data_IF_023511816099
#
_entry.id   IF_023511816099
#
_cell.length_a   1.000
_cell.length_b   1.000
_cell.length_c   1.000
_cell.angle_alpha   90.00
_cell.angle_beta   90.00
_cell.angle_gamma   90.00
#
_symmetry.space_group_name_H-M   'P 1'
#
loop_
_entity.id
_entity.type
_entity.pdbx_description
1 polymer ?
#
# COMPACT_ATOMS: atom_id res chain seq x y z
N UNK A 1 -67.81 -14.39 29.60
CA UNK A 1 -67.59 -14.10 27.85
C UNK A 1 -65.97 -13.82 27.39
N UNK A 2 -65.94 -14.01 26.15
CA UNK A 2 -64.98 -13.90 25.26
C UNK A 2 -64.00 -12.38 25.80
N UNK A 3 -62.53 -13.32 25.27
CA UNK A 3 -61.27 -12.28 24.93
C UNK A 3 -60.60 -11.50 25.86
N UNK A 4 -59.38 -11.20 25.79
CA UNK A 4 -58.58 -11.36 24.65
C UNK A 4 -56.93 -11.58 25.06
N UNK A 5 -56.17 -12.75 24.36
CA UNK A 5 -54.83 -12.19 23.89
C UNK A 5 -53.84 -11.26 24.74
N UNK A 6 -52.29 -11.38 25.31
CA UNK A 6 -51.11 -12.42 24.09
C UNK A 6 -50.38 -12.91 25.40
N UNK A 7 -49.35 -13.73 25.01
CA UNK A 7 -48.60 -14.06 24.11
C UNK A 7 -47.21 -15.10 24.68
N UNK A 8 -47.30 -16.59 25.02
CA UNK A 8 -46.04 -17.25 23.36
C UNK A 8 -44.52 -16.96 23.82
N UNK A 9 -43.50 -17.97 24.01
CA UNK A 9 -43.30 -18.70 24.20
C UNK A 9 -41.67 -19.20 24.76
N UNK A 10 -41.19 -20.70 25.86
CA UNK A 10 -41.35 -21.80 26.10
C UNK A 10 -40.64 -22.74 25.18
N UNK A 11 -40.88 -24.02 25.87
CA UNK A 11 -40.20 -25.22 25.40
C UNK A 11 -38.90 -25.36 25.59
N UNK A 12 -38.01 -26.52 26.65
CA UNK A 12 -38.35 -27.27 27.58
C UNK A 12 -38.05 -28.60 26.95
N UNK A 13 -37.16 -29.82 27.35
CA UNK A 13 -36.69 -30.96 27.81
C UNK A 13 -37.92 -32.38 27.36
N UNK A 14 -37.48 -33.23 26.83
CA UNK A 14 -37.23 -34.94 27.45
C UNK A 14 -36.80 -35.95 27.29
N UNK A 15 -36.56 -36.82 27.62
CA UNK A 15 -35.75 -38.59 27.04
C UNK A 15 -36.93 -39.12 26.79
N UNK A 16 -36.56 -40.41 25.93
CA UNK A 16 -36.83 -41.51 25.88
C UNK A 16 -35.84 -42.63 25.69
N UNK A 17 -36.22 -43.99 25.42
CA UNK A 17 -35.21 -45.25 25.57
C UNK A 17 -35.97 -46.35 24.40
N UNK A 18 -34.89 -46.46 23.75
CA UNK A 18 -35.03 -47.96 23.08
C UNK A 18 -33.94 -48.38 22.49
N UNK A 19 -34.04 -49.93 22.18
CA UNK A 19 -33.36 -51.10 22.65
C UNK A 19 -33.08 -51.79 20.81
N UNK A 20 -31.78 -52.56 21.03
CA UNK A 20 -31.23 -53.62 19.93
C UNK A 20 -31.48 -52.99 18.32
N UNK A 21 -30.37 -53.56 17.50
CA UNK A 21 -29.46 -54.81 17.37
C UNK A 21 -28.11 -54.74 16.58
N UNK A 22 -27.14 -56.07 16.74
CA UNK A 22 -26.29 -56.18 16.26
C UNK A 22 -24.90 -55.71 16.26
N UNK A 23 -23.95 -56.88 15.94
CA UNK A 23 -22.76 -56.71 16.29
C UNK A 23 -21.46 -57.55 15.61
N UNK A 24 -20.19 -57.16 15.97
CA UNK A 24 -18.89 -58.34 15.72
C UNK A 24 -18.59 -57.67 14.12
N UNK A 25 -17.51 -57.40 13.89
CA UNK A 25 -16.22 -57.31 13.81
C UNK A 25 -15.01 -56.85 13.85
N UNK A 26 -14.06 -56.64 15.40
CA UNK A 26 -12.75 -56.10 15.18
C UNK A 26 -12.10 -58.30 15.10
N UNK A 27 -10.96 -57.45 14.79
CA UNK A 27 -9.82 -58.97 14.15
C UNK A 27 -8.34 -58.21 13.71
N UNK A 28 -7.18 -58.71 14.49
CA UNK A 28 -5.77 -58.26 14.01
C UNK A 28 -5.29 -56.43 14.17
N UNK A 29 -4.36 -56.28 14.87
CA UNK A 29 -3.31 -57.05 15.13
C UNK A 29 -2.77 -55.98 16.10
N UNK A 30 -2.39 -56.28 17.36
CA UNK A 30 -1.64 -55.57 18.17
C UNK A 30 -0.53 -56.66 18.62
N UNK A 31 0.93 -55.64 18.64
CA UNK A 31 2.15 -55.62 19.58
C UNK A 31 3.14 -54.95 19.26
N UNK A 32 3.86 -54.79 20.27
CA UNK A 32 5.57 -53.54 20.45
C UNK A 32 6.04 -52.79 19.55
N UNK A 33 5.91 -51.85 20.60
CA UNK A 33 6.78 -50.51 20.65
C UNK A 33 8.05 -51.00 20.69
N UNK A 34 8.72 -50.10 20.18
CA UNK A 34 10.01 -48.96 20.80
C UNK A 34 10.96 -48.32 20.52
N UNK A 35 11.20 -46.99 20.26
CA UNK A 35 12.09 -46.56 20.04
C UNK A 35 12.47 -45.71 18.77
N UNK A 36 12.20 -45.03 18.17
CA UNK A 36 13.33 -43.70 17.97
C UNK A 36 12.69 -42.55 18.19
N UNK A 37 14.02 -41.25 18.59
CA UNK A 37 13.30 -40.33 18.48
C UNK A 37 13.59 -39.08 17.79
N UNK A 38 13.36 -38.49 16.90
CA UNK A 38 13.67 -37.07 16.48
C UNK A 38 13.05 -36.78 15.12
N UNK A 39 11.72 -36.29 15.53
CA UNK A 39 11.07 -34.98 15.11
C UNK A 39 9.88 -34.40 15.17
N UNK A 40 10.32 -32.79 15.44
CA UNK A 40 9.04 -31.71 16.15
C UNK A 40 8.33 -31.47 15.10
N UNK A 41 6.94 -32.41 14.64
CA UNK A 41 6.27 -31.79 13.55
C UNK A 41 5.01 -31.85 13.93
N UNK A 42 4.36 -32.58 14.55
CA UNK A 42 3.38 -33.38 14.39
C UNK A 42 1.95 -32.70 15.28
N UNK A 43 2.16 -31.46 16.16
CA UNK A 43 1.55 -31.00 16.91
C UNK A 43 1.02 -29.41 17.00
N UNK A 44 1.17 -29.29 15.58
CA UNK A 44 0.18 -28.14 15.49
C UNK A 44 -0.03 -27.93 14.08
N UNK A 45 -1.03 -28.48 13.25
CA UNK A 45 -0.97 -28.77 12.59
C UNK A 45 -2.76 -29.21 12.05
N UNK A 46 -3.62 -28.87 13.06
CA UNK A 46 -4.84 -29.48 12.80
C UNK A 46 -5.90 -28.31 12.81
N UNK A 47 -5.85 -27.55 11.59
CA UNK A 47 -6.18 -26.37 10.82
C UNK A 47 -6.55 -26.23 9.65
N UNK A 48 -5.98 -26.74 8.70
CA UNK A 48 -5.73 -26.93 7.26
C UNK A 48 -6.43 -28.02 6.82
N UNK A 49 -6.60 -29.51 7.09
CA UNK A 49 -6.42 -30.47 6.65
C UNK A 49 -7.88 -31.12 5.96
N UNK A 50 -8.38 -30.05 5.05
CA UNK A 50 -9.60 -30.91 3.93
C UNK A 50 -8.45 -31.60 2.85
N UNK A 51 -8.72 -33.04 3.03
CA UNK A 51 -8.65 -33.57 2.19
C UNK A 51 -9.13 -32.98 0.58
N UNK A 52 -8.07 -33.13 -0.33
CA UNK A 52 -8.79 -32.66 -1.69
C UNK A 52 -8.84 -33.55 -2.40
N UNK A 53 -10.45 -34.55 -2.05
CA UNK A 53 -10.53 -35.63 -2.74
C UNK A 53 -10.76 -34.97 -4.51
N UNK A 54 -10.52 -34.69 -5.07
CA UNK A 54 -10.98 -33.62 -6.32
C UNK A 54 -9.63 -33.94 -8.19
N UNK A 55 -8.86 -34.92 -7.50
CA UNK A 55 -7.44 -35.31 -8.56
C UNK A 55 -7.43 -35.21 -9.80
N UNK A 56 -8.70 -35.02 -10.61
CA UNK A 56 -8.65 -34.56 -11.71
C UNK A 56 -7.38 -33.60 -12.45
N UNK A 57 -7.03 -33.85 -13.45
CA UNK A 57 -6.09 -32.68 -13.87
C UNK A 57 -6.90 -31.57 -14.58
N UNK A 58 -6.86 -30.58 -13.51
CA UNK A 58 -7.46 -29.46 -13.50
C UNK A 58 -6.89 -28.68 -14.66
N UNK A 59 -7.95 -27.60 -15.94
CA UNK A 59 -7.08 -26.95 -16.58
C UNK A 59 -6.98 -25.52 -16.85
N UNK A 60 -5.59 -25.17 -16.44
CA UNK A 60 -5.32 -23.73 -16.21
C UNK A 60 -4.82 -22.98 -17.23
N UNK A 61 -6.01 -22.18 -17.64
CA UNK A 61 -5.45 -20.80 -18.79
C UNK A 61 -4.41 -19.79 -18.18
N UNK A 62 -2.99 -19.50 -18.96
CA UNK A 62 -2.54 -18.43 -18.89
C UNK A 62 -3.19 -17.27 -18.84
N UNK A 63 -3.14 -16.23 -17.71
CA UNK A 63 -2.99 -14.71 -17.46
C UNK A 63 -2.11 -13.97 -18.21
N UNK A 64 -1.85 -13.32 -19.61
CA UNK A 64 -0.83 -12.61 -20.04
C UNK A 64 -1.22 -11.22 -19.71
N UNK A 65 -0.09 -10.57 -18.92
CA UNK A 65 -0.50 -9.10 -18.62
C UNK A 65 1.16 -8.22 -19.14
N UNK A 66 0.60 -6.98 -19.83
CA UNK A 66 1.53 -6.06 -20.77
C UNK A 66 1.84 -5.15 -20.16
N UNK A 67 2.34 -4.97 -18.86
CA UNK A 67 2.51 -3.42 -18.12
C UNK A 67 3.29 -2.22 -19.83
N UNK A 68 2.89 -1.33 -19.67
CA UNK A 68 3.10 -0.21 -20.87
C UNK A 68 4.53 0.22 -20.18
N UNK A 69 5.05 1.00 -20.97
CA UNK A 69 6.50 1.15 -21.03
C UNK A 69 5.82 2.64 -21.12
N UNK A 70 6.94 3.50 -20.69
CA UNK A 70 6.76 5.00 -20.82
C UNK A 70 8.40 5.37 -21.89
N UNK A 71 7.83 6.00 -23.08
CA UNK A 71 8.74 6.13 -23.74
C UNK A 71 10.20 6.64 -23.84
N UNK A 72 10.25 7.84 -22.71
CA UNK A 72 11.68 8.64 -22.35
C UNK A 72 12.26 8.26 -21.26
N UNK A 73 11.85 6.79 -20.85
CA UNK A 73 12.13 6.23 -19.45
C UNK A 73 12.58 5.04 -19.66
N UNK A 74 13.19 4.11 -19.38
CA UNK A 74 13.68 2.96 -18.91
C UNK A 74 13.06 2.46 -17.77
N UNK A 75 11.67 1.44 -17.91
CA UNK A 75 11.04 0.88 -17.10
C UNK A 75 11.84 -0.09 -16.43
N UNK A 76 12.24 -0.45 -14.67
CA UNK A 76 12.48 -1.11 -13.73
C UNK A 76 11.78 -2.80 -14.14
N UNK A 77 12.12 -3.81 -13.89
CA UNK A 77 11.78 -4.90 -13.41
C UNK A 77 11.74 -5.28 -12.08
N UNK A 78 10.63 -5.53 -11.37
CA UNK A 78 10.66 -5.50 -10.08
C UNK A 78 11.24 -6.94 -9.76
N UNK A 79 12.13 -6.79 -8.94
CA UNK A 79 13.22 -7.97 -8.29
C UNK A 79 13.58 -7.71 -6.59
N UNK A 80 12.80 -6.59 -6.44
CA UNK A 80 13.39 -5.95 -5.07
C UNK A 80 13.28 -7.07 -3.46
N UNK A 81 11.76 -7.72 -3.58
CA UNK A 81 11.59 -8.75 -2.64
C UNK A 81 12.59 -9.54 -2.78
N UNK A 82 12.93 -10.33 -4.31
CA UNK A 82 13.49 -11.36 -5.07
C UNK A 82 14.91 -11.72 -4.18
N UNK A 83 15.78 -10.21 -4.35
CA UNK A 83 16.47 -9.81 -3.95
C UNK A 83 17.15 -10.15 -2.76
N UNK A 84 16.26 -10.46 -1.51
CA UNK A 84 16.58 -10.30 -0.06
C UNK A 84 16.13 -11.83 0.08
N UNK A 85 15.82 -13.06 -0.86
CA UNK A 85 15.66 -14.16 -0.77
C UNK A 85 17.08 -14.81 -0.64
N UNK A 86 17.25 -15.79 0.66
CA UNK A 86 19.09 -15.26 0.82
C UNK A 86 19.49 -16.96 0.32
N UNK A 87 18.36 -18.44 0.53
CA UNK A 87 18.43 -19.55 -0.26
C UNK A 87 18.46 -20.07 -1.76
N UNK A 88 18.74 -20.41 -2.22
CA UNK A 88 18.51 -21.16 -3.44
C UNK A 88 17.24 -22.18 -3.41
N UNK A 89 16.57 -22.77 -1.94
CA UNK A 89 15.38 -23.26 -1.82
C UNK A 89 14.21 -22.31 -1.74
N UNK A 90 14.24 -20.88 -1.59
CA UNK A 90 13.71 -19.96 -1.43
C UNK A 90 13.37 -19.62 -3.05
N UNK A 91 14.94 -18.87 -3.54
CA UNK A 91 14.64 -18.68 -4.76
C UNK A 91 14.04 -19.72 -5.87
N UNK A 92 13.96 -21.08 -5.52
CA UNK A 92 13.02 -21.58 -6.43
C UNK A 92 11.77 -22.09 -5.88
N UNK A 93 11.43 -21.73 -4.80
CA UNK A 93 9.72 -21.48 -4.85
C UNK A 93 8.99 -20.23 -4.96
N UNK A 94 10.16 -19.30 -5.21
CA UNK A 94 9.76 -18.12 -5.74
C UNK A 94 9.09 -18.26 -6.95
N UNK A 95 9.97 -18.54 -7.71
CA UNK A 95 9.61 -19.10 -9.45
C UNK A 95 8.88 -19.83 -9.79
N UNK A 96 8.60 -20.74 -8.62
CA UNK A 96 7.51 -21.80 -8.87
C UNK A 96 5.88 -21.13 -8.60
N UNK A 97 6.27 -20.28 -7.45
CA UNK A 97 4.72 -19.45 -7.19
C UNK A 97 4.56 -17.86 -7.91
N UNK A 98 5.53 -17.58 -8.87
CA UNK A 98 5.93 -16.68 -10.22
C UNK A 98 4.99 -17.43 -11.38
N UNK A 99 5.53 -18.67 -11.79
CA UNK A 99 4.74 -19.08 -12.52
C UNK A 99 3.13 -19.86 -12.23
N UNK A 100 3.17 -19.14 -10.85
CA UNK A 100 1.43 -20.10 -10.38
C UNK A 100 0.45 -19.18 -10.82
N UNK A 101 1.15 -17.88 -10.43
CA UNK A 101 -0.20 -16.99 -9.86
C UNK A 101 -0.41 -16.57 -11.18
N UNK A 102 -0.13 -16.78 -12.60
CA UNK A 102 -0.59 -16.43 -13.72
C UNK A 102 -1.36 -17.26 -14.21
N UNK A 103 -1.54 -18.60 -13.93
CA UNK A 103 -2.09 -19.54 -14.56
C UNK A 103 -3.32 -20.38 -13.46
N UNK A 104 -4.86 -19.84 -14.22
CA UNK A 104 -5.81 -20.13 -13.51
C UNK A 104 -6.98 -20.70 -14.07
N UNK A 105 -7.60 -21.82 -12.99
CA UNK A 105 -8.68 -22.73 -13.53
C UNK A 105 -10.23 -21.72 -14.34
N UNK A 106 -10.84 -22.15 -15.23
CA UNK A 106 -11.74 -21.94 -15.51
C UNK A 106 -13.01 -22.49 -14.64
N UNK A 107 -13.02 -23.28 -14.09
CA UNK A 107 -14.21 -23.13 -13.10
C UNK A 107 -13.88 -22.69 -11.49
N UNK A 108 -14.77 -22.41 -10.52
CA UNK A 108 -14.63 -21.67 -9.62
C UNK A 108 -14.55 -23.15 -8.36
N UNK A 109 -13.97 -24.67 -9.06
CA UNK A 109 -14.10 -25.90 -8.17
C UNK A 109 -12.81 -25.71 -6.79
N UNK A 110 -12.79 -25.50 -6.50
CA UNK A 110 -11.65 -25.03 -5.50
C UNK A 110 -12.72 -24.84 -4.18
N UNK A 111 -11.62 -24.85 -3.45
CA UNK A 111 -12.03 -25.10 -1.82
C UNK A 111 -12.26 -23.69 -1.21
N UNK A 112 -13.40 -23.02 -0.01
CA UNK A 112 -14.01 -21.55 -0.24
C UNK A 112 -14.82 -20.85 -1.19
N UNK A 113 -15.20 -21.60 -2.26
CA UNK A 113 -16.11 -21.11 -3.58
C UNK A 113 -14.82 -20.20 -4.13
N UNK A 114 -13.22 -20.34 -4.42
CA UNK A 114 -12.57 -19.21 -5.03
C UNK A 114 -11.72 -20.30 -6.40
N UNK A 115 -11.39 -19.38 -7.53
CA UNK A 115 -10.71 -20.28 -8.60
C UNK A 115 -9.09 -20.56 -8.10
N UNK A 116 -9.00 -21.23 -8.37
CA UNK A 116 -7.76 -22.33 -8.45
C UNK A 116 -6.42 -21.76 -9.07
N UNK A 117 -5.52 -21.51 -8.44
CA UNK A 117 -3.70 -21.31 -9.50
C UNK A 117 -3.01 -22.13 -9.43
N UNK A 118 -2.68 -22.48 -10.45
CA UNK A 118 -1.71 -24.33 -10.74
C UNK A 118 -1.18 -24.34 -9.45
N UNK A 119 -0.62 -25.64 -9.49
CA UNK A 119 0.45 -25.61 -8.18
C UNK A 119 1.81 -25.38 -7.95
N UNK A 120 2.37 -24.57 -7.40
CA UNK A 120 3.81 -24.16 -7.00
C UNK A 120 4.51 -25.54 -6.81
N UNK A 121 5.51 -25.76 -7.09
CA UNK A 121 6.22 -26.85 -5.88
C UNK A 121 7.01 -25.72 -5.45
N UNK A 122 6.73 -26.60 -4.10
CA UNK A 122 7.61 -26.32 -2.84
C UNK A 122 9.47 -26.92 -2.62
N UNK A 123 10.30 -26.44 -2.22
CA UNK A 123 11.46 -27.53 -1.20
C UNK A 123 10.99 -27.67 0.11
N UNK A 124 11.64 -28.38 0.62
CA UNK A 124 11.63 -28.22 2.01
C UNK A 124 11.95 -27.15 2.73
N UNK A 125 11.34 -26.27 2.97
CA UNK A 125 10.70 -24.96 3.46
C UNK A 125 10.00 -24.70 4.84
N UNK A 126 10.22 -24.01 5.79
CA UNK A 126 9.19 -23.59 6.86
C UNK A 126 8.50 -23.09 6.55
N UNK A 127 7.11 -23.23 6.91
CA UNK A 127 5.71 -21.97 7.27
C UNK A 127 5.93 -20.55 6.62
N UNK A 128 7.27 -20.01 7.96
CA UNK A 128 8.02 -18.58 7.99
C UNK A 128 8.52 -18.19 6.43
N UNK A 129 9.12 -19.29 5.53
CA UNK A 129 10.04 -19.34 4.32
C UNK A 129 8.94 -19.45 3.51
N UNK A 130 7.65 -20.16 3.73
CA UNK A 130 6.95 -20.35 2.24
C UNK A 130 5.91 -19.03 2.68
N UNK A 131 5.28 -18.26 3.66
CA UNK A 131 4.94 -17.10 3.76
C UNK A 131 5.93 -15.94 3.21
N UNK A 132 6.86 -15.97 3.44
CA UNK A 132 7.86 -15.29 3.22
C UNK A 132 7.91 -14.64 1.63
N UNK A 133 8.30 -16.38 0.98
CA UNK A 133 8.68 -16.00 -0.35
C UNK A 133 7.23 -15.90 -1.16
N UNK A 134 6.24 -16.33 -0.86
CA UNK A 134 4.47 -15.79 -1.05
C UNK A 134 4.32 -14.17 -1.16
N UNK A 135 4.95 -13.55 0.05
CA UNK A 135 4.85 -11.74 0.24
C UNK A 135 6.07 -11.31 -0.89
N UNK A 136 6.99 -12.23 -1.30
CA UNK A 136 8.13 -11.56 -2.21
C UNK A 136 7.35 -11.60 -3.59
N UNK A 137 6.97 -12.68 -3.98
CA UNK A 137 6.24 -12.52 -5.26
C UNK A 137 5.32 -11.46 -5.71
N UNK A 138 4.11 -11.42 -4.27
CA UNK A 138 3.04 -10.37 -4.52
C UNK A 138 3.68 -8.86 -4.59
N UNK A 139 4.59 -8.93 -3.08
CA UNK A 139 5.54 -7.21 -3.66
C UNK A 139 6.13 -7.21 -4.91
N UNK A 140 6.92 -8.28 -5.37
CA UNK A 140 7.29 -7.82 -7.11
C UNK A 140 6.32 -7.71 -8.30
N UNK A 141 5.37 -8.08 -7.97
CA UNK A 141 3.81 -8.59 -8.45
C UNK A 141 2.58 -7.45 -8.57
N UNK A 142 2.96 -6.11 -8.09
CA UNK A 142 1.86 -4.68 -7.80
C UNK A 142 0.96 -5.04 -8.82
N UNK A 143 0.75 -5.22 -10.12
CA UNK A 143 -0.19 -5.48 -11.19
C UNK A 143 -1.10 -6.75 -10.73
N UNK A 144 -0.68 -7.74 -9.77
CA UNK A 144 -1.15 -9.05 -9.43
C UNK A 144 -2.55 -8.53 -8.83
N UNK A 145 -3.77 -8.11 -9.37
CA UNK A 145 -4.72 -7.69 -7.52
C UNK A 145 -5.90 -9.35 -7.62
N UNK A 146 -5.45 -9.93 -8.35
CA UNK A 146 -6.63 -10.72 -8.42
C UNK A 146 -6.09 -12.30 -7.17
N UNK A 147 -4.94 -12.49 -6.58
CA UNK A 147 -4.64 -13.35 -6.20
C UNK A 147 -5.15 -13.33 -4.90
N UNK A 148 -5.22 -14.44 -3.98
CA UNK A 148 -5.72 -13.88 -2.56
C UNK A 148 -4.84 -14.37 -1.65
N UNK A 149 -4.90 -13.63 -0.46
CA UNK A 149 -3.69 -13.93 1.06
C UNK A 149 -3.56 -15.52 1.16
N UNK A 150 -4.86 -16.07 1.32
CA UNK A 150 -5.02 -17.72 1.49
C UNK A 150 -4.89 -18.56 0.08
N UNK A 151 -3.94 -19.22 0.91
CA UNK A 151 -3.23 -20.66 0.37
C UNK A 151 -3.55 -21.51 1.14
N UNK A 152 -3.21 -23.11 0.63
CA UNK A 152 -3.02 -24.54 0.92
C UNK A 152 -2.15 -25.18 0.68
N UNK A 153 -1.21 -25.78 1.44
CA UNK A 153 -0.61 -26.67 1.40
C UNK A 153 -0.91 -27.85 1.16
N UNK A 154 -0.17 -29.27 0.21
CA UNK A 154 -0.10 -30.41 0.02
C UNK A 154 1.22 -31.00 -0.29
N UNK A 155 0.93 -32.18 -0.45
CA UNK A 155 1.56 -33.20 -1.03
C UNK A 155 1.20 -34.20 -1.70
N UNK A 156 2.14 -34.73 -2.89
CA UNK A 156 1.95 -35.96 -3.93
C UNK A 156 3.47 -36.04 -4.71
N UNK A 157 2.94 -37.70 -4.82
CA UNK A 157 4.26 -38.43 -5.28
C UNK A 157 4.52 -37.77 -7.29
N UNK A 158 3.55 -36.50 -7.50
CA UNK A 158 3.77 -36.03 -8.77
C UNK A 158 5.02 -35.32 -8.91
N UNK A 159 4.15 -33.96 -7.93
CA UNK A 159 4.65 -32.76 -7.68
C UNK A 159 5.77 -32.97 -6.48
N UNK A 160 5.48 -33.58 -5.27
CA UNK A 160 6.05 -32.99 -4.48
C UNK A 160 5.40 -32.18 -3.29
N UNK A 161 6.32 -32.05 -2.74
CA UNK A 161 5.40 -30.51 -1.57
C UNK A 161 5.00 -29.09 -2.47
N UNK A 162 4.17 -29.17 -2.70
CA UNK A 162 3.38 -28.22 -3.38
C UNK A 162 2.65 -26.91 -2.73
N UNK A 163 2.53 -25.85 -2.70
CA UNK A 163 1.34 -24.66 -2.65
C UNK A 163 0.18 -24.42 -3.81
N UNK A 164 -0.67 -24.19 -3.39
CA UNK A 164 -2.20 -23.87 -4.38
C UNK A 164 -2.34 -22.41 -3.71
N UNK A 165 -2.23 -21.28 -4.58
CA UNK A 165 -2.94 -19.77 -4.37
C UNK A 165 -3.94 -19.98 -4.98
N UNK A 166 -5.41 -19.03 -4.57
CA UNK A 166 -6.38 -19.02 -5.12
C UNK A 166 -6.46 -17.58 -5.82
N UNK A 167 -7.23 -17.01 -6.66
CA UNK A 167 -8.23 -16.21 -7.29
C UNK A 167 -9.65 -15.74 -6.33
N UNK A 168 -9.67 -14.53 -6.46
CA UNK A 168 -11.30 -13.78 -6.43
C UNK A 168 -11.87 -13.69 -7.75
N UNK A 169 -11.34 -13.90 -8.49
CA UNK A 169 -12.06 -13.94 -10.04
C UNK A 169 -11.49 -14.79 -11.14
N UNK A 170 -12.60 -14.97 -11.93
CA UNK A 170 -12.34 -15.84 -12.91
C UNK A 170 -11.25 -15.56 -14.08
N UNK A 171 -10.92 -16.92 -14.80
CA UNK A 171 -9.79 -16.31 -15.86
C UNK A 171 -10.92 -15.14 -16.82
N UNK A 172 -11.79 -15.26 -17.13
CA UNK A 172 -12.21 -14.53 -18.37
C UNK A 172 -12.34 -13.09 -17.43
N UNK A 173 -12.89 -13.09 -16.01
CA UNK A 173 -12.65 -11.61 -15.36
C UNK A 173 -11.24 -10.83 -15.33
N UNK A 174 -10.38 -11.61 -15.15
CA UNK A 174 -8.75 -11.76 -15.18
C UNK A 174 -8.49 -10.83 -16.36
N UNK A 175 -8.54 -11.88 -17.35
CA UNK A 175 -8.17 -10.98 -19.14
C UNK A 175 -9.03 -9.91 -18.95
N UNK A 176 -10.33 -9.36 -19.02
CA UNK A 176 -10.91 -8.04 -18.73
C UNK A 176 -10.64 -7.29 -18.01
N UNK A 177 -10.47 -7.38 -17.01
CA UNK A 177 -9.37 -6.44 -15.53
C UNK A 177 -8.19 -6.41 -16.10
N UNK A 178 -7.50 -6.87 -16.29
CA UNK A 178 -5.76 -7.03 -16.90
C UNK A 178 -5.89 -5.75 -18.04
N UNK A 179 -6.65 -5.78 -18.93
CA UNK A 179 -6.67 -5.03 -19.72
C UNK A 179 -6.76 -3.92 -19.71
N UNK A 180 -8.05 -3.73 -19.08
CA UNK A 180 -8.47 -2.64 -18.58
C UNK A 180 -7.54 -1.38 -17.82
N UNK A 181 -7.10 -2.07 -17.07
CA UNK A 181 -5.72 -1.66 -16.06
C UNK A 181 -4.65 -1.35 -16.99
N UNK A 182 -4.18 -2.51 -17.71
CA UNK A 182 -2.96 -2.38 -18.91
C UNK A 182 -3.54 -0.85 -19.45
N UNK A 183 -4.90 -0.32 -20.23
CA UNK A 183 -5.23 0.57 -20.47
C UNK A 183 -5.00 2.25 -19.54
N UNK A 184 -5.23 2.17 -18.78
CA UNK A 184 -5.07 3.09 -17.14
C UNK A 184 -3.99 3.34 -16.89
N UNK A 185 -3.11 2.42 -16.78
CA UNK A 185 -1.79 2.80 -16.83
C UNK A 185 -0.74 3.35 -17.83
N UNK A 186 -1.22 2.82 -18.78
CA UNK A 186 -1.14 3.86 -20.07
C UNK A 186 -1.52 4.87 -20.13
N UNK A 187 -2.78 5.57 -19.71
CA UNK A 187 -3.29 6.63 -19.81
C UNK A 187 -1.97 7.36 -18.43
N UNK A 188 -1.66 6.82 -17.30
CA UNK A 188 -0.78 7.60 -16.37
C UNK A 188 0.23 7.61 -17.15
N UNK A 189 0.92 7.07 -17.25
CA UNK A 189 2.21 7.47 -18.01
C UNK A 189 2.48 8.29 -18.99
N UNK A 190 1.00 8.30 -19.88
CA UNK A 190 0.93 9.89 -20.52
C UNK A 190 0.86 10.72 -20.19
N UNK A 191 0.10 11.01 -19.10
CA UNK A 191 0.47 12.52 -18.55
C UNK A 191 1.50 12.66 -17.46
N UNK A 192 2.58 11.76 -17.58
CA UNK A 192 4.35 12.21 -17.08
C UNK A 192 4.85 12.45 -18.10
N UNK A 193 5.75 13.99 -18.12
CA UNK A 193 6.45 14.49 -19.39
C UNK A 193 7.55 13.83 -19.41
N UNK A 194 8.17 13.39 -20.66
CA UNK A 194 9.55 12.88 -20.98
C UNK A 194 10.79 14.12 -20.58
N UNK A 195 11.82 13.41 -20.23
CA UNK A 195 13.01 14.03 -19.97
C UNK A 195 13.30 15.19 -18.43
N UNK A 196 12.10 14.63 -17.54
CA UNK A 196 12.45 15.09 -16.29
C UNK A 196 13.04 13.90 -15.36
N UNK A 197 13.72 15.24 -14.43
CA UNK A 197 14.84 14.01 -13.13
C UNK A 197 14.00 13.29 -12.29
N UNK A 198 14.46 12.59 -11.51
CA UNK A 198 14.22 11.80 -10.76
C UNK A 198 13.38 12.42 -9.80
N UNK A 199 13.30 13.57 -9.42
CA UNK A 199 12.30 13.87 -8.72
C UNK A 199 11.11 14.17 -9.16
N UNK A 200 11.29 15.07 -10.39
CA UNK A 200 10.15 15.51 -11.14
C UNK A 200 9.35 14.00 -11.44
N UNK A 201 9.89 13.35 -12.14
CA UNK A 201 8.90 11.78 -12.26
C UNK A 201 8.39 11.40 -10.86
N UNK A 202 8.78 11.90 -9.88
CA UNK A 202 8.50 10.79 -8.75
C UNK A 202 7.00 11.80 -8.19
N UNK A 203 7.00 13.24 -8.44
CA UNK A 203 6.20 14.08 -7.98
C UNK A 203 5.26 14.25 -9.05
N UNK A 204 5.41 14.14 -10.59
CA UNK A 204 4.60 13.96 -11.30
C UNK A 204 3.47 11.82 -11.34
N UNK A 205 4.33 11.42 -11.09
CA UNK A 205 3.51 10.36 -10.37
C UNK A 205 2.72 10.55 -8.69
N UNK A 206 3.02 10.71 -8.11
CA UNK A 206 2.56 11.38 -6.73
C UNK A 206 1.28 11.94 -7.42
N UNK A 207 1.74 13.53 -8.19
CA UNK A 207 0.17 13.89 -8.33
C UNK A 207 -0.81 13.27 -9.10
N UNK A 208 -0.31 12.81 -9.81
CA UNK A 208 -1.35 11.85 -10.85
C UNK A 208 -2.18 11.34 -9.66
N UNK A 209 -1.47 10.50 -9.27
CA UNK A 209 -2.22 9.58 -8.21
C UNK A 209 -3.52 10.01 -6.89
N UNK A 210 -3.34 11.35 -6.67
CA UNK A 210 -3.76 12.03 -5.51
C UNK A 210 -4.62 13.10 -6.10
N UNK A 211 -4.68 13.41 -7.46
CA UNK A 211 -5.49 14.18 -8.33
C UNK A 211 -6.69 13.17 -8.90
N UNK A 212 -6.73 12.06 -8.95
CA UNK A 212 -7.14 10.96 -9.60
C UNK A 212 -8.21 9.70 -8.57
N UNK A 213 -7.56 9.86 -7.19
CA UNK A 213 -8.09 8.69 -6.72
C UNK A 213 -9.03 9.24 -5.35
N UNK A 214 -9.79 8.57 -4.96
CA UNK A 214 -10.10 9.07 -3.14
C UNK A 214 -10.17 8.17 -2.51
N UNK A 215 -9.47 7.97 -1.24
CA UNK A 215 -9.30 7.07 0.10
C UNK A 215 -10.37 6.64 0.52
N UNK A 216 -10.72 5.08 0.28
CA UNK A 216 -11.80 4.40 0.43
C UNK A 216 -11.89 4.43 2.13
N UNK A 217 -12.34 5.24 2.49
CA UNK A 217 -13.00 5.31 4.34
C UNK A 217 -14.49 4.37 4.82
N UNK A 218 -14.80 3.90 3.77
CA UNK A 218 -15.90 2.95 3.85
C UNK A 218 -15.86 1.78 3.99
N UNK A 219 -14.37 1.33 3.14
CA UNK A 219 -13.96 0.38 3.25
C UNK A 219 -13.20 -0.46 4.79
N UNK A 220 -12.58 0.82 5.67
CA UNK A 220 -12.03 0.42 6.53
C UNK A 220 -12.71 -0.29 7.73
N UNK A 221 -13.89 -0.50 7.52
CA UNK A 221 -14.99 -1.31 8.72
C UNK A 221 -14.83 -2.69 8.51
N UNK A 222 -14.48 -2.61 6.67
CA UNK A 222 -14.34 -4.59 6.50
C UNK A 222 -13.02 -5.18 6.17
N UNK A 223 -12.38 -4.75 7.32
CA UNK A 223 -11.15 -5.38 7.31
C UNK A 223 -10.68 -7.05 6.77
N UNK A 224 -11.89 -7.47 6.76
CA UNK A 224 -11.99 -9.64 6.55
C UNK A 224 -11.99 -9.74 5.40
N UNK A 225 -12.70 -8.46 4.21
CA UNK A 225 -12.61 -8.52 2.89
C UNK A 225 -11.66 -7.96 2.09
N UNK A 226 -11.39 -8.76 1.01
CA UNK A 226 -10.42 -8.31 -0.04
C UNK A 226 -11.79 -7.14 -1.18
N UNK A 227 -11.19 -6.49 -1.25
CA UNK A 227 -11.60 -5.11 -2.41
C UNK A 227 -10.31 -4.72 -2.82
N UNK A 228 -11.20 -4.48 -4.10
CA UNK A 228 -10.01 -3.49 -5.31
C UNK A 228 -9.20 -2.56 -4.98
N UNK A 229 -9.69 -2.15 -3.90
CA UNK A 229 -9.46 -0.82 -3.48
C UNK A 229 -8.20 -1.01 -2.38
N UNK A 230 -7.82 -2.17 -2.26
CA UNK A 230 -6.41 -3.19 -1.57
C UNK A 230 -5.30 -3.21 -2.85
N UNK A 231 -5.74 -2.54 -3.93
CA UNK A 231 -5.02 -3.22 -4.98
C UNK A 231 -4.74 -2.06 -6.07
N UNK A 232 -4.00 -1.71 -6.71
CA UNK A 232 -3.40 -1.01 -8.11
C UNK A 232 -4.65 -0.67 -9.34
N UNK A 233 -5.73 -1.65 -8.65
CA UNK A 233 -6.56 -1.61 -9.29
C UNK A 233 -7.87 -0.53 -9.32
N UNK A 234 -7.77 -0.32 -7.87
CA UNK A 234 -8.49 0.19 -7.07
C UNK A 234 -8.61 1.99 -7.55
N UNK A 235 -6.90 2.27 -7.49
CA UNK A 235 -6.53 3.79 -8.32
C UNK A 235 -6.82 3.52 -9.68
N UNK A 236 -6.60 3.08 -10.28
CA UNK A 236 -6.39 2.98 -11.72
C UNK A 236 -7.56 3.20 -12.09
N UNK A 237 -8.38 2.40 -11.99
CA UNK A 237 -9.66 1.85 -12.35
C UNK A 237 -10.83 2.02 -12.02
N UNK A 238 -10.80 1.88 -10.46
CA UNK A 238 -12.36 2.47 -9.94
C UNK A 238 -12.18 4.02 -9.08
N UNK A 239 -10.68 4.05 -8.84
CA UNK A 239 -10.75 5.37 -8.73
C UNK A 239 -11.00 6.02 -6.93
N UNK A 240 -10.95 4.54 -6.33
CA UNK A 240 -11.62 4.79 -5.27
C UNK A 240 -10.45 3.72 -4.00
N UNK A 241 -9.63 4.17 -3.23
CA UNK A 241 -8.62 3.09 -2.58
C UNK A 241 -8.26 2.74 -1.28
N UNK A 242 -7.45 1.51 -0.70
CA UNK A 242 -7.28 1.71 0.59
C UNK A 242 -5.56 2.19 0.41
N UNK A 243 -4.72 2.65 1.62
CA UNK A 243 -3.66 2.48 1.57
C UNK A 243 -2.19 1.68 0.89
N UNK A 244 -2.67 0.74 0.93
CA UNK A 244 -1.87 -0.76 0.01
C UNK A 244 -2.65 -0.91 -1.45
N UNK A 245 -4.12 -0.19 -2.01
CA UNK A 245 -4.28 0.53 -3.10
C UNK A 245 -3.38 1.30 -3.87
N UNK A 246 -2.85 2.76 -3.15
CA UNK A 246 -1.85 3.60 -3.36
C UNK A 246 -0.65 3.50 -3.49
N UNK A 247 -0.15 2.02 -2.41
CA UNK A 247 1.02 1.99 -2.25
C UNK A 247 1.99 0.95 -3.74
N UNK A 248 0.22 0.25 -4.14
CA UNK A 248 1.06 -0.45 -5.17
C UNK A 248 0.90 0.05 -6.06
N UNK A 249 0.10 1.07 -6.47
CA UNK A 249 -0.05 2.16 -7.28
C UNK A 249 1.02 2.82 -7.48
N UNK A 250 1.88 3.66 -6.70
CA UNK A 250 3.17 4.11 -7.17
C UNK A 250 4.08 3.72 -7.12
N UNK A 251 4.86 2.57 -6.62
CA UNK A 251 5.51 1.45 -6.37
C UNK A 251 5.28 1.10 -8.17
N UNK A 252 4.63 0.48 -9.18
CA UNK A 252 4.17 0.37 -10.00
C UNK A 252 4.22 1.44 -11.56
N UNK A 253 3.69 2.26 -10.81
CA UNK A 253 4.43 3.80 -11.71
C UNK A 253 5.83 4.20 -11.80
N UNK A 254 6.48 4.28 -10.63
CA UNK A 254 7.81 4.52 -10.11
C UNK A 254 8.39 3.93 -10.65
N UNK A 255 8.53 2.42 -10.70
CA UNK A 255 9.19 1.40 -11.62
C UNK A 255 9.02 1.60 -13.13
N UNK A 256 7.65 1.79 -13.58
CA UNK A 256 7.54 1.93 -15.18
C UNK A 256 8.24 3.21 -15.77
N UNK A 257 8.41 4.43 -14.48
CA UNK A 257 9.23 5.53 -15.16
C UNK A 257 10.87 5.67 -14.28
N UNK A 258 11.46 4.42 -14.17
CA UNK A 258 12.51 4.22 -14.34
C UNK A 258 12.91 4.80 -12.52
N UNK A 259 12.18 4.58 -11.67
CA UNK A 259 12.82 4.76 -9.90
C UNK A 259 12.65 3.61 -9.05
N UNK A 260 13.62 3.22 -8.50
CA UNK A 260 13.52 1.83 -7.57
C UNK A 260 12.63 2.41 -6.50
N UNK A 261 11.43 1.44 -6.01
CA UNK A 261 10.15 1.55 -5.02
C UNK A 261 10.24 0.43 -4.85
N UNK A 262 9.70 0.59 -3.40
CA UNK A 262 9.57 -0.53 -2.30
C UNK A 262 8.40 -0.36 -1.65
N UNK A 263 7.61 -1.42 -1.42
CA UNK A 263 6.45 -1.12 -0.51
C UNK A 263 6.72 -1.17 1.05
N UNK A 264 6.40 -0.49 2.18
CA UNK A 264 6.78 -0.62 3.30
C UNK A 264 5.42 -0.89 3.87
N UNK A 265 5.17 -2.11 4.83
CA UNK A 265 4.14 -2.30 6.38
C UNK A 265 4.34 -1.69 7.79
N UNK A 266 3.57 -1.23 8.21
CA UNK A 266 3.41 -0.87 9.44
C UNK A 266 2.01 -0.65 10.07
N UNK A 267 2.31 0.60 11.08
CA UNK A 267 0.76 1.08 11.87
C UNK A 267 1.72 2.52 11.56
N UNK A 268 0.19 3.32 11.34
CA UNK A 268 -0.17 4.56 11.27
C UNK A 268 -1.12 5.43 12.42
N UNK A 269 -1.30 6.07 13.30
CA UNK A 269 -2.09 6.44 13.87
C UNK A 269 -3.24 5.59 14.67
N UNK A 270 -2.18 4.38 15.07
CA UNK A 270 -3.02 2.65 15.63
C UNK A 270 -3.44 1.98 14.99
N UNK A 271 -3.85 2.08 13.45
CA UNK A 271 -4.47 1.19 12.48
C UNK A 271 -3.64 0.66 11.60
N UNK A 272 -3.51 -0.57 10.63
CA UNK A 272 -2.44 -1.26 10.59
C UNK A 272 -2.25 -0.35 8.32
N UNK A 273 -1.44 -0.32 8.39
CA UNK A 273 -1.21 1.13 7.18
C UNK A 273 -0.23 0.24 5.93
N UNK A 274 0.28 0.91 5.23
CA UNK A 274 1.51 0.30 4.30
C UNK A 274 1.21 1.67 3.22
N UNK A 275 2.46 1.81 2.74
CA UNK A 275 3.30 3.12 2.03
C UNK A 275 4.48 2.70 1.29
N UNK A 276 5.41 3.80 0.71
CA UNK A 276 6.41 3.10 -0.03
C UNK A 276 8.03 3.36 0.48
N UNK A 277 8.84 3.57 -0.08
CA UNK A 277 10.22 4.19 0.26
C UNK A 277 10.36 4.05 -1.60
N UNK A 278 11.32 4.96 -1.64
CA UNK A 278 11.79 5.16 -2.90
C UNK A 278 12.83 5.92 -3.05
N UNK A 279 14.03 5.63 -4.37
CA UNK A 279 15.43 5.64 -4.30
C UNK A 279 15.21 7.38 -5.41
N UNK A 280 15.67 8.30 -5.14
CA UNK A 280 16.23 8.98 -5.88
C UNK A 280 17.19 10.01 -5.58
N UNK A 281 18.21 9.94 -7.26
CA UNK A 281 19.69 10.59 -7.53
C UNK A 281 20.64 9.35 -6.60
N UNK A 282 20.27 7.96 -6.43
CA UNK A 282 20.55 7.09 -5.07
C UNK A 282 20.19 7.12 -3.82
N UNK A 283 19.81 7.88 -3.34
CA UNK A 283 19.56 8.12 -1.76
C UNK A 283 18.19 7.56 -1.48
N UNK A 284 17.54 7.39 -0.80
CA UNK A 284 16.40 6.61 -0.16
C UNK A 284 15.21 7.24 0.83
N UNK A 285 14.46 7.92 0.52
CA UNK A 285 13.36 8.20 0.96
C UNK A 285 12.17 7.34 1.22
N UNK A 286 11.20 8.13 2.35
CA UNK A 286 10.01 7.62 2.30
C UNK A 286 8.71 8.37 1.52
N UNK A 287 7.43 7.48 0.82
CA UNK A 287 6.60 8.32 0.36
C UNK A 287 5.22 7.79 0.90
N UNK A 288 4.37 8.50 1.16
CA UNK A 288 3.09 8.04 1.41
C UNK A 288 2.11 9.19 0.49
N UNK A 289 1.87 8.35 -0.22
CA UNK A 289 0.54 8.99 -1.37
C UNK A 289 -0.56 9.08 -0.58
N UNK A 290 -1.18 8.06 -0.07
CA UNK A 290 -2.27 8.14 1.04
C UNK A 290 -2.65 9.24 1.92
N UNK A 291 -1.51 9.38 2.53
CA UNK A 291 -1.53 10.51 3.86
C UNK A 291 -1.21 11.85 3.29
N UNK A 292 -0.78 12.25 1.78
CA UNK A 292 -0.82 13.20 0.98
C UNK A 292 -2.26 13.82 0.16
N UNK A 293 -3.20 12.35 0.43
CA UNK A 293 -4.60 12.54 -0.16
C UNK A 293 -5.26 13.27 0.33
N UNK A 294 -5.85 14.89 0.23
CA UNK A 294 -6.18 15.75 0.80
C UNK A 294 -7.94 15.08 0.89
N UNK A 295 -8.03 14.43 1.89
CA UNK A 295 -9.75 13.80 2.31
C UNK A 295 -10.81 15.19 2.03
N UNK A 296 -11.50 15.22 1.26
CA UNK A 296 -12.28 15.99 0.71
C UNK A 296 -13.43 16.60 1.51
N UNK A 297 -13.16 17.39 2.64
CA UNK A 297 -14.29 18.08 3.25
C UNK A 297 -14.53 19.57 3.28
N UNK A 298 -13.36 20.36 2.07
CA UNK A 298 -13.47 21.46 1.56
C UNK A 298 -13.09 21.83 0.19
N UNK A 299 -14.29 22.28 -0.98
CA UNK A 299 -13.96 22.33 -2.19
C UNK A 299 -12.88 23.00 -2.82
N UNK A 300 -11.91 23.25 -2.10
CA UNK A 300 -10.31 23.30 -2.69
C UNK A 300 -9.35 22.35 -2.39
N UNK A 301 -8.94 21.33 -3.01
CA UNK A 301 -8.17 20.43 -2.54
C UNK A 301 -7.05 20.48 -3.14
N UNK A 302 -6.19 21.09 -2.45
CA UNK A 302 -5.03 21.20 -2.80
C UNK A 302 -3.83 20.16 -1.58
N UNK A 303 -3.05 19.60 -3.01
CA UNK A 303 -2.43 18.13 -3.14
C UNK A 303 -1.33 18.45 -1.76
N UNK A 304 -0.91 17.56 -0.77
CA UNK A 304 -0.51 17.64 0.12
C UNK A 304 0.94 17.37 -0.41
N UNK A 305 2.23 17.78 0.38
CA UNK A 305 3.52 16.98 0.25
C UNK A 305 4.52 16.96 1.85
N UNK A 306 3.59 16.70 3.04
CA UNK A 306 3.65 17.02 3.84
C UNK A 306 4.32 15.13 4.32
N UNK A 307 4.77 14.27 3.42
CA UNK A 307 5.05 13.03 3.63
C UNK A 307 5.41 12.77 2.32
N UNK A 308 5.61 13.40 1.33
CA UNK A 308 6.58 13.30 0.03
C UNK A 308 8.19 13.29 0.25
N UNK A 309 8.82 12.17 0.75
CA UNK A 309 10.28 12.04 0.78
C UNK A 309 10.69 12.40 2.30
N UNK A 310 10.25 11.75 3.03
CA UNK A 310 11.07 11.66 4.60
C UNK A 310 11.95 10.58 4.71
N UNK A 311 12.13 11.16 6.11
CA UNK A 311 13.51 10.12 6.84
C UNK A 311 12.51 9.43 7.33
N UNK A 312 13.60 8.33 7.60
CA UNK A 312 13.20 7.25 8.89
C UNK A 312 12.47 7.79 10.14
N UNK A 313 13.80 9.36 10.66
CA UNK A 313 13.45 9.84 11.74
C UNK A 313 11.75 10.30 11.43
N UNK A 314 11.79 11.34 10.46
CA UNK A 314 10.35 12.00 10.09
C UNK A 314 9.27 11.40 10.12
N UNK A 315 9.43 10.37 9.38
CA UNK A 315 8.17 9.47 9.34
C UNK A 315 7.77 8.57 10.94
N UNK A 316 8.47 8.50 11.50
CA UNK A 316 8.60 8.18 12.75
C UNK A 316 7.52 8.62 13.93
N UNK A 317 7.29 9.77 13.89
CA UNK A 317 6.32 10.36 14.86
C UNK A 317 4.88 10.06 14.94
N UNK A 318 4.33 9.33 13.75
CA UNK A 318 3.11 9.01 13.76
C UNK A 318 2.62 7.57 12.92
N UNK A 319 3.74 6.65 12.25
CA UNK A 319 4.36 6.01 11.68
C UNK A 319 5.29 4.77 12.11
N UNK A 320 4.72 3.32 12.71
CA UNK A 320 5.93 2.35 13.31
C UNK A 320 6.07 1.32 11.78
N UNK A 321 7.21 1.79 11.66
CA UNK A 321 7.64 0.97 10.39
C UNK A 321 7.92 -0.39 11.06
N UNK A 322 7.07 -1.84 10.58
CA UNK A 322 7.27 -3.05 10.95
C UNK A 322 8.50 -3.80 11.04
N UNK A 323 9.03 -4.75 11.71
CA UNK A 323 10.25 -5.63 11.65
C UNK A 323 10.41 -6.23 10.42
N UNK A 324 11.40 -6.62 9.87
CA UNK A 324 12.07 -7.54 9.23
C UNK A 324 11.69 -8.94 9.11
N UNK A 325 11.04 -9.62 7.88
CA UNK A 325 10.79 -10.80 7.79
C UNK A 325 11.88 -11.58 8.20
N UNK A 326 13.53 -11.76 9.10
CA UNK A 326 14.30 -12.22 9.65
C UNK A 326 13.81 -12.49 11.19
N UNK A 327 12.29 -11.97 11.46
CA UNK A 327 12.19 -11.71 13.16
C UNK A 327 10.71 -12.88 12.47
N UNK A 328 10.73 -13.24 11.68
CA UNK A 328 9.33 -14.00 11.76
C UNK A 328 9.86 -15.36 11.96
N UNK A 329 9.30 -16.51 12.87
CA UNK A 329 8.80 -17.72 12.82
C UNK A 329 8.22 -18.37 12.85
N UNK A 330 7.76 -20.17 12.83
CA UNK A 330 6.89 -20.57 12.81
C UNK A 330 5.96 -20.67 13.70
N UNK A 331 6.44 -20.34 14.91
CA UNK A 331 5.27 -19.77 16.36
C UNK A 331 4.88 -18.78 15.79
N UNK A 332 5.48 -18.01 15.69
CA UNK A 332 5.19 -16.17 15.20
C UNK A 332 3.88 -16.33 14.34
N UNK A 333 3.85 -17.06 13.23
CA UNK A 333 2.68 -16.96 12.23
C UNK A 333 1.36 -18.22 12.64
N UNK A 334 1.99 -19.38 13.09
CA UNK A 334 1.26 -20.35 13.93
C UNK A 334 -0.23 -19.23 15.46
N UNK A 335 0.90 -18.24 15.65
CA UNK A 335 0.13 -17.45 16.34
C UNK A 335 -0.60 -15.95 16.04
N UNK A 336 -0.60 -15.75 14.22
CA UNK A 336 -1.71 -14.70 14.09
C UNK A 336 -2.63 -15.52 13.66
N UNK A 337 -3.70 -14.93 14.54
CA UNK A 337 -5.25 -14.59 14.16
C UNK A 337 -5.46 -13.65 13.14
N UNK A 338 -6.85 -13.93 12.71
CA UNK A 338 -7.44 -12.62 11.49
C UNK A 338 -6.78 -11.50 12.38
N UNK A 339 -7.16 -11.04 13.45
CA UNK A 339 -6.97 -10.07 13.85
C UNK A 339 -5.28 -9.45 14.11
N UNK A 340 -4.43 -9.99 13.59
CA UNK A 340 -3.13 -9.57 14.19
C UNK A 340 -2.48 -8.85 13.61
N UNK A 341 -2.10 -7.33 14.29
CA UNK A 341 -1.81 -6.74 13.16
C UNK A 341 0.38 -6.78 12.81
N UNK A 342 0.24 -8.15 12.59
CA UNK A 342 1.42 -7.98 12.71
C UNK A 342 2.76 -8.49 10.99
N UNK A 343 2.29 -7.23 11.06
CA UNK A 343 3.19 -6.72 9.26
C UNK A 343 4.74 -7.09 9.94
N UNK A 344 5.46 -7.39 8.14
CA UNK A 344 6.85 -7.66 8.16
C UNK A 344 7.02 -6.91 6.74
N UNK A 345 8.64 -6.27 6.82
CA UNK A 345 9.18 -5.71 5.45
C UNK A 345 10.00 -6.40 5.15
N UNK A 346 10.56 -6.47 3.82
CA UNK A 346 11.72 -6.97 3.19
C UNK A 346 12.99 -6.13 3.62
N UNK A 347 14.39 -6.40 3.74
CA UNK A 347 15.76 -5.98 4.35
C UNK A 347 15.79 -4.39 3.02
N UNK A 348 15.43 -3.54 3.79
CA UNK A 348 14.81 -2.00 3.19
C UNK A 348 16.74 -1.09 3.43
N UNK A 349 17.16 0.01 2.51
CA UNK A 349 18.14 0.81 2.94
C UNK A 349 17.49 1.68 3.68
N UNK A 350 18.28 2.43 4.68
CA UNK A 350 17.61 3.80 5.24
C UNK A 350 17.30 5.14 5.00
N UNK A 351 16.45 5.65 5.04
CA UNK A 351 16.27 7.27 4.76
C UNK A 351 16.74 8.20 5.61
N UNK A 352 17.95 8.57 5.98
CA UNK A 352 18.31 9.36 6.39
C UNK A 352 18.57 10.67 5.62
N UNK A 353 18.06 11.16 4.67
CA UNK A 353 18.22 12.28 3.88
C UNK A 353 16.96 12.96 3.44
N UNK A 354 16.94 14.44 3.74
CA UNK A 354 16.25 15.29 3.23
C UNK A 354 16.11 16.01 2.04
N UNK A 355 17.05 15.81 1.16
CA UNK A 355 17.44 16.42 0.01
C UNK A 355 16.73 16.61 -0.97
N UNK A 356 15.74 15.45 -1.20
CA UNK A 356 14.93 15.17 -2.14
C UNK A 356 13.35 15.31 -1.29
N UNK A 357 12.93 15.96 -0.01
CA UNK A 357 12.03 16.26 0.30
C UNK A 357 11.34 17.77 -0.35
N UNK A 358 9.84 17.58 -0.48
CA UNK A 358 9.18 18.56 -1.04
C UNK A 358 9.76 19.94 -0.85
N UNK A 359 9.50 20.25 0.45
CA UNK A 359 9.44 21.26 1.57
C UNK A 359 11.20 21.98 1.43
N UNK A 360 12.43 20.61 1.28
CA UNK A 360 13.59 21.34 1.00
C UNK A 360 13.96 21.92 -0.29
N UNK A 361 13.65 21.40 -1.31
CA UNK A 361 12.97 21.55 -2.93
C UNK A 361 12.42 23.04 -3.31
N UNK A 362 11.82 23.02 -2.73
CA UNK A 362 10.60 23.99 -2.92
C UNK A 362 10.25 25.25 -1.78
N UNK A 363 10.89 25.09 -0.80
CA UNK A 363 10.18 26.32 0.17
C UNK A 363 11.35 27.24 0.73
N UNK A 364 10.95 28.31 0.37
CA UNK A 364 11.77 29.75 0.38
C UNK A 364 12.32 29.27 1.99
N UNK A 365 13.59 29.45 2.22
CA UNK A 365 13.96 29.43 3.95
C UNK A 365 14.17 31.30 4.35
N UNK A 366 13.49 31.37 5.19
CA UNK A 366 13.26 32.52 5.62
C UNK A 366 14.16 32.48 6.64
N UNK A 367 15.05 33.16 6.81
CA UNK A 367 16.16 32.41 8.43
C UNK A 367 15.68 33.52 9.50
N UNK A 368 15.52 35.38 9.07
CA UNK A 368 15.15 36.08 9.76
C UNK A 368 14.15 37.11 9.01
N UNK A 369 13.32 37.76 10.00
CA UNK A 369 12.12 38.49 9.69
C UNK A 369 12.93 40.41 9.45
N UNK A 370 13.06 39.98 8.07
CA UNK A 370 13.96 41.27 7.91
C UNK A 370 12.69 42.51 6.99
N UNK A 371 13.46 43.49 5.98
CA UNK A 371 12.67 44.20 5.21
C UNK A 371 12.50 42.92 3.38
N UNK A 372 14.00 42.53 3.87
CA UNK A 372 14.73 42.05 2.58
C UNK A 372 13.67 40.77 1.88
N UNK A 373 13.41 40.07 2.78
CA UNK A 373 12.65 38.88 2.78
C UNK A 373 10.82 39.36 2.21
N UNK A 374 10.30 40.38 2.75
CA UNK A 374 8.92 41.15 2.67
C UNK A 374 9.15 41.33 0.97
N UNK A 375 10.58 42.06 0.52
CA UNK A 375 10.55 42.46 -0.66
C UNK A 375 10.87 41.13 -1.86
N UNK A 376 11.15 39.64 -1.05
CA UNK A 376 11.26 38.64 -1.69
C UNK A 376 9.81 38.23 -2.33
N UNK A 377 9.01 38.29 -0.79
CA UNK A 377 7.66 37.58 -1.40
C UNK A 377 6.46 38.32 -2.09
N UNK A 378 7.20 39.87 -1.88
CA UNK A 378 6.51 40.70 -2.74
C UNK A 378 6.77 40.43 -4.43
N UNK A 379 8.15 39.71 -4.49
CA UNK A 379 8.46 39.29 -5.88
C UNK A 379 8.18 37.81 -6.17
N UNK A 380 7.92 36.91 -5.50
CA UNK A 380 7.55 35.98 -5.86
C UNK A 380 5.73 35.28 -6.17
N UNK A 381 4.79 36.48 -5.21
CA UNK A 381 3.94 36.45 -5.18
C UNK A 381 3.49 37.18 -7.22
N UNK A 382 4.08 38.08 -7.24
CA UNK A 382 4.18 38.48 -8.51
C UNK A 382 4.60 37.95 -9.91
N UNK A 383 5.46 36.88 -9.53
CA UNK A 383 5.91 36.09 -10.31
C UNK A 383 5.18 34.68 -10.07
N UNK A 384 3.96 34.05 -9.37
CA UNK A 384 3.49 33.08 -9.51
C UNK A 384 2.29 33.68 -10.56
N UNK A 385 1.81 35.03 -9.88
CA UNK A 385 0.74 35.93 -10.16
C UNK A 385 0.72 35.93 -12.39
N UNK A 386 2.13 35.50 -12.51
CA UNK A 386 2.36 35.23 -14.15
C UNK A 386 2.52 34.10 -14.60
N UNK A 387 2.99 32.94 -14.04
CA UNK A 387 3.00 31.41 -14.12
C UNK A 387 1.79 31.05 -14.47
N UNK A 388 1.10 31.15 -13.27
CA UNK A 388 -0.30 30.44 -12.70
C UNK A 388 -0.29 29.78 -11.49
N UNK A 389 1.06 29.48 -11.05
CA UNK A 389 1.22 28.57 -9.91
C UNK A 389 0.41 29.07 -8.41
N UNK A 390 -0.27 28.40 -8.25
CA UNK A 390 -1.57 28.69 -7.05
C UNK A 390 -1.00 28.43 -5.97
N UNK A 391 0.26 28.12 -5.23
CA UNK A 391 0.98 27.74 -3.77
C UNK A 391 2.54 29.11 -4.14
N UNK A 392 2.73 29.06 -2.83
CA UNK A 392 4.02 29.14 -2.30
C UNK A 392 4.28 28.94 -0.98
N UNK A 393 5.29 28.68 -1.06
CA UNK A 393 6.18 27.40 0.54
C UNK A 393 7.49 28.27 1.51
N UNK A 394 7.43 28.60 2.36
CA UNK A 394 8.29 29.36 3.11
C UNK A 394 8.51 28.56 4.55
N UNK A 395 9.49 28.32 4.47
CA UNK A 395 10.64 27.65 5.60
C UNK A 395 11.10 28.57 6.82
N UNK A 396 10.86 28.36 8.01
CA UNK A 396 11.15 29.16 9.28
C UNK A 396 11.91 28.76 10.28
N UNK A 397 12.62 28.75 10.59
CA UNK A 397 13.67 28.33 12.11
C UNK A 397 12.62 27.80 13.24
N UNK A 398 12.62 26.38 13.86
CA UNK A 398 11.99 26.09 14.60
C UNK A 398 12.26 26.70 15.96
N UNK A 399 12.87 27.70 16.34
CA UNK A 399 13.19 28.15 17.33
C UNK A 399 12.02 29.54 17.52
N UNK A 400 11.70 30.15 16.11
CA UNK A 400 10.89 31.06 16.00
C UNK A 400 9.47 30.75 16.14
N UNK A 401 8.51 31.89 17.20
CA UNK A 401 7.32 31.45 17.40
C UNK A 401 6.34 31.91 16.54
N UNK A 402 5.40 30.90 16.46
CA UNK A 402 4.58 30.51 15.05
C UNK A 402 3.62 32.08 14.98
N UNK A 403 3.01 32.41 16.10
CA UNK A 403 2.63 34.05 16.47
C UNK A 403 3.64 35.15 15.68
N UNK A 404 4.59 35.14 15.87
CA UNK A 404 5.23 36.19 15.62
C UNK A 404 5.58 35.91 13.67
N UNK A 405 5.58 34.25 13.52
CA UNK A 405 5.89 34.02 11.94
C UNK A 405 4.86 34.87 10.94
N UNK A 406 3.35 34.53 11.99
CA UNK A 406 1.82 34.64 11.48
C UNK A 406 1.81 36.01 10.97
N UNK A 407 1.87 36.51 12.21
CA UNK A 407 1.85 37.94 12.33
C UNK A 407 2.79 38.79 10.84
N UNK A 408 4.14 38.24 11.08
CA UNK A 408 4.84 38.86 10.19
C UNK A 408 4.47 38.72 8.54
N UNK A 409 4.23 37.64 8.65
CA UNK A 409 4.11 36.53 7.17
C UNK A 409 2.76 37.21 6.92
N UNK A 410 1.28 37.65 7.36
CA UNK A 410 0.16 38.02 7.24
C UNK A 410 0.42 39.75 6.48
N UNK A 411 1.78 40.23 7.06
CA UNK A 411 2.20 41.68 7.10
C UNK A 411 2.94 41.91 5.77
N UNK A 412 3.68 40.60 5.51
CA UNK A 412 4.56 40.51 4.09
C UNK A 412 3.57 40.74 2.79
N UNK A 413 2.57 39.89 3.47
CA UNK A 413 1.65 39.09 2.11
C UNK A 413 0.40 40.35 2.24
N UNK A 414 0.33 40.79 2.63
CA UNK A 414 -0.79 42.10 2.45
C UNK A 414 0.23 43.44 1.62
N UNK A 415 1.43 43.68 1.93
CA UNK A 415 2.50 44.54 1.61
C UNK A 415 2.71 43.76 -0.10
N UNK A 416 2.81 42.84 -0.10
CA UNK A 416 2.54 42.25 -1.54
C UNK A 416 1.62 42.42 -2.28
N UNK A 417 0.69 42.41 -1.83
CA UNK A 417 -0.75 42.06 -2.84
C UNK A 417 -1.31 43.84 -3.02
N UNK A 418 -0.83 44.65 -1.99
CA UNK A 418 -1.01 45.72 -2.19
C UNK A 418 -0.07 46.68 -3.47
N UNK A 419 0.94 45.94 -4.07
CA UNK A 419 2.43 46.15 -4.71
C UNK A 419 1.01 45.39 -5.87
N UNK A 420 1.13 44.22 -6.11
CA UNK A 420 1.12 43.68 -7.16
C UNK A 420 -0.46 43.84 -7.95
N UNK A 421 -1.40 44.38 -6.87
CA UNK A 421 -2.55 44.30 -7.72
C UNK A 421 -2.63 46.51 -8.03
N UNK A 422 -1.43 47.07 -8.36
CA UNK A 422 -1.30 47.87 -9.33
C UNK A 422 -0.62 47.81 -10.61
N UNK A 423 0.37 46.60 -10.40
CA UNK A 423 0.92 46.27 -12.02
C UNK A 423 0.12 45.52 -12.63
N UNK A 424 -0.29 44.36 -11.89
CA UNK A 424 -1.46 42.97 -12.80
C UNK A 424 -1.83 43.60 -14.34
N UNK A 425 -2.10 42.99 -14.95
CA UNK A 425 -3.00 43.93 -16.30
C UNK A 425 -4.25 42.52 -16.61
N UNK A 426 -4.59 42.12 -14.97
CA UNK A 426 -5.80 41.42 -14.64
C UNK A 426 -6.81 41.86 -14.02
N UNK A 427 -8.20 42.31 -14.30
CA UNK A 427 -8.88 43.16 -14.22
C UNK A 427 -9.31 41.80 -12.60
N UNK A 428 -8.86 40.85 -12.61
CA UNK A 428 -9.31 39.79 -11.33
C UNK A 428 -8.15 39.94 -10.23
N UNK A 429 -8.13 40.64 -9.47
CA UNK A 429 -7.26 40.34 -8.51
C UNK A 429 -6.49 39.06 -8.09
N UNK A 430 -5.08 39.55 -7.04
CA UNK A 430 -4.65 38.11 -5.97
C UNK A 430 -5.20 38.11 -5.22
N UNK A 431 -5.78 36.80 -4.64
CA UNK A 431 -6.55 36.68 -3.01
C UNK A 431 -5.40 35.54 -2.26
N UNK A 432 -4.95 35.65 -1.36
CA UNK A 432 -4.75 34.12 -0.47
C UNK A 432 -5.82 33.35 0.04
N UNK A 433 -6.13 32.13 -0.78
CA UNK A 433 -6.84 31.48 0.03
C UNK A 433 -6.82 30.75 1.73
N UNK A 434 -5.47 30.67 1.82
CA UNK A 434 -5.24 29.98 2.88
C UNK A 434 -3.80 30.04 3.62
N UNK A 435 -3.14 30.45 4.05
CA UNK A 435 -2.04 30.14 5.38
C UNK A 435 -1.93 29.16 5.83
N UNK A 436 -1.97 27.99 5.75
CA UNK A 436 -1.84 26.72 6.34
C UNK A 436 0.26 26.02 6.71
N UNK A 437 -0.16 26.25 8.48
CA UNK A 437 1.12 25.76 8.76
C UNK A 437 1.19 24.68 9.14
N UNK A 438 2.24 23.92 8.26
CA UNK A 438 2.60 22.54 8.19
C UNK A 438 3.53 22.23 9.39
N UNK A 439 3.09 21.85 10.43
CA UNK A 439 3.68 21.27 11.95
C UNK A 439 4.34 19.98 11.81
N UNK A 440 5.67 19.46 11.28
CA UNK A 440 5.96 18.00 11.98
C UNK A 440 6.67 18.62 13.38
N UNK A 441 6.22 17.51 14.39
CA UNK A 441 6.43 17.29 15.56
C UNK A 441 7.36 18.06 16.67
N UNK A 442 6.99 17.92 17.71
CA UNK A 442 7.86 18.45 18.92
C UNK A 442 9.01 18.31 19.83
N UNK A 443 9.53 16.68 19.20
CA UNK A 443 10.24 15.79 20.31
C UNK A 443 11.10 15.65 19.70
N UNK A 444 12.19 15.62 18.89
CA UNK A 444 13.79 15.56 17.97
C UNK A 444 14.29 16.40 18.14
N UNK A 445 15.42 16.52 18.91
CA UNK A 445 16.74 18.13 18.62
C UNK A 445 17.18 18.51 17.33
N UNK A 446 17.18 17.97 16.09
CA UNK A 446 17.95 18.06 14.73
C UNK A 446 17.54 18.13 13.88
N UNK A 447 17.34 19.65 13.83
CA UNK A 447 17.00 19.65 12.10
C UNK A 447 15.47 19.89 11.52
N UNK A 448 14.40 20.54 12.10
CA UNK A 448 13.31 21.15 11.71
C UNK A 448 13.30 22.59 11.12
N UNK A 449 12.10 23.09 10.08
CA UNK A 449 11.89 23.91 9.86
C UNK A 449 10.18 24.04 9.85
N UNK A 450 10.24 25.19 10.27
CA UNK A 450 7.83 25.14 10.32
C UNK A 450 7.91 25.72 8.99
N UNK A 451 6.79 24.85 8.08
CA UNK A 451 6.58 25.44 6.91
C UNK A 451 5.46 25.70 6.32
N UNK A 452 4.84 27.18 6.21
CA UNK A 452 3.69 27.68 5.60
C UNK A 452 3.75 27.61 4.07
N UNK A 453 2.79 27.12 3.66
CA UNK A 453 1.89 27.05 2.63
C UNK A 453 0.91 28.34 2.20
N UNK A 454 1.50 29.10 1.45
CA UNK A 454 0.13 29.94 1.09
C UNK A 454 -0.38 29.65 -0.24
N UNK A 455 -1.70 29.16 -0.14
CA UNK A 455 -2.42 28.91 -1.28
C UNK A 455 -2.69 30.47 -2.52
N UNK A 456 -2.42 30.55 -3.31
CA UNK A 456 -2.85 32.09 -4.22
C UNK A 456 -4.22 31.49 -4.92
N UNK A 457 -5.09 32.23 -5.24
CA UNK A 457 -6.35 32.42 -6.48
C UNK A 457 -6.13 33.58 -7.12
N UNK A 458 -6.40 33.75 -7.91
CA UNK A 458 -6.53 34.68 -9.20
C UNK A 458 -7.70 34.56 -9.59
N UNK A 459 -8.35 35.44 -9.50
CA UNK A 459 -9.69 35.94 -9.92
C UNK A 459 -9.84 35.72 -11.59
N UNK A 460 -10.96 34.83 -12.06
CA UNK A 460 -11.03 34.99 -13.39
C UNK A 460 -12.42 35.32 -13.45
N UNK A 461 -12.26 35.69 -15.02
CA UNK A 461 -13.93 36.68 -15.55
C UNK A 461 -14.74 35.53 -15.75
#
# INVERSE_FOLDING_TARGET
>A
MKRSTKVIIAIVLIACITWLSFSVLTSGCSTLTHIMKGSPIDDIFDACHADVFGAGDQIYSTVEIALPSHSAYTALGDKSAYASLTTDYQRQAYRSIEESIFRVTYDGGGSHGRYQLSRAKIPALTSAEIFMVKEAVLSDHPEVFWVTGNYTLGSNMRDGNYIVLYSYYSYDDIITRARTLEQKIAEALRSIPGGLSEFDRELAVHDYIVNNTEYDSDSVEFVDSFTDASTSYGVFVNRKALCSGYSYAAKLLLNRVGIPCSVIKGVSKGTGHMWNIVCIDGLWYHLDVTWDDPISITAEPVCSYDYFNLTDEFISHDHEIAGGYELLTSEVIASQDENSSNFYNFPREKCIWDKANFYTVFATSINELNSDYKSLIARQMKECSLSGDTALYYRFPETMDNAVIENWLDSALSSAMASSNKDARTDGGLRILRCSRVVRSEDSPQHWSKVYCVSLIFDSK
#
